data_IF_697148322893
#
_entry.id   IF_697148322893
#
_cell.length_a   1.000
_cell.length_b   1.000
_cell.length_c   1.000
_cell.angle_alpha   90.00
_cell.angle_beta   90.00
_cell.angle_gamma   90.00
#
_symmetry.space_group_name_H-M   'P 1'
#
loop_
_entity.id
_entity.type
_entity.pdbx_description
1 polymer ?
#
# COMPACT_ATOMS: atom_id res chain seq x y z
N UNK A 1 -0.06 -20.36 -10.72
CA UNK A 1 -0.17 -19.76 -9.52
C UNK A 1 -1.34 -19.50 -8.52
N UNK A 2 -1.75 -20.10 -7.10
CA UNK A 2 -3.38 -19.70 -7.09
C UNK A 2 -3.57 -17.43 -7.26
N UNK A 3 -4.32 -17.88 -7.50
CA UNK A 3 -4.89 -16.03 -7.93
C UNK A 3 -4.73 -15.74 -6.31
N UNK A 4 -4.83 -15.62 -5.42
CA UNK A 4 -5.01 -15.99 -3.99
C UNK A 4 -3.33 -15.02 -3.61
N UNK A 5 -2.50 -16.10 -4.03
CA UNK A 5 -0.93 -16.13 -3.66
C UNK A 5 -0.05 -14.52 -4.48
N UNK A 6 -0.46 -14.50 -5.76
CA UNK A 6 -0.18 -13.51 -6.51
C UNK A 6 -0.66 -12.25 -5.68
N UNK A 7 -2.12 -11.97 -5.72
CA UNK A 7 -2.67 -11.04 -4.65
C UNK A 7 -1.90 -10.22 -3.61
N UNK A 8 -1.97 -11.52 -2.88
CA UNK A 8 -1.42 -11.25 -1.28
C UNK A 8 -0.13 -10.91 -1.33
N UNK A 9 0.80 -11.06 -2.40
CA UNK A 9 2.12 -10.52 -2.53
C UNK A 9 1.88 -9.09 -3.27
N UNK A 10 1.67 -9.00 -4.33
CA UNK A 10 0.60 -7.66 -4.83
C UNK A 10 0.73 -6.34 -4.36
N UNK A 11 -0.25 -6.94 -3.07
CA UNK A 11 -0.62 -6.07 -2.07
C UNK A 11 0.53 -5.79 -0.99
N UNK A 12 1.30 -6.86 -0.68
CA UNK A 12 2.21 -5.98 0.52
C UNK A 12 3.42 -5.64 0.05
N UNK A 13 4.22 -5.83 -1.39
CA UNK A 13 4.77 -5.19 -1.89
C UNK A 13 4.57 -3.63 -2.47
N UNK A 14 2.80 -3.40 -3.13
CA UNK A 14 2.55 -2.17 -2.76
C UNK A 14 2.45 -1.38 -1.52
N UNK A 15 2.16 -2.21 -0.29
CA UNK A 15 2.02 -1.50 0.75
C UNK A 15 3.64 -1.36 1.06
N UNK A 16 4.27 -1.95 1.31
CA UNK A 16 5.75 -1.29 1.45
C UNK A 16 6.71 -0.35 0.72
N UNK A 17 6.06 -0.09 -0.76
CA UNK A 17 6.25 0.92 -1.63
C UNK A 17 5.86 2.19 -0.71
N UNK A 18 4.50 1.88 -0.86
CA UNK A 18 3.89 3.33 0.35
C UNK A 18 4.17 3.48 1.38
N UNK A 19 4.52 3.04 2.18
CA UNK A 19 5.56 3.29 3.72
C UNK A 19 6.80 3.33 3.13
N UNK A 20 7.62 3.32 2.17
CA UNK A 20 9.17 3.52 1.70
C UNK A 20 8.75 5.27 1.13
N UNK A 21 7.53 5.21 0.27
CA UNK A 21 7.71 6.97 -0.41
C UNK A 21 6.95 8.02 0.82
N UNK A 22 6.05 7.11 1.71
CA UNK A 22 5.98 8.21 3.12
C UNK A 22 6.74 8.95 3.91
N UNK A 23 7.76 7.42 4.42
CA UNK A 23 9.14 7.84 4.97
C UNK A 23 10.37 8.17 4.22
N UNK A 24 10.51 8.41 3.13
CA UNK A 24 11.09 9.10 2.33
C UNK A 24 10.60 10.59 2.16
N UNK A 25 9.29 10.77 1.79
CA UNK A 25 8.55 12.08 1.64
C UNK A 25 9.28 13.12 2.92
N UNK A 26 8.60 12.44 4.39
CA UNK A 26 8.89 13.06 5.53
C UNK A 26 10.27 12.87 6.35
N UNK A 27 10.39 12.00 6.47
CA UNK A 27 12.06 11.96 7.22
C UNK A 27 13.27 12.44 6.33
N UNK A 28 13.16 12.07 4.98
CA UNK A 28 14.46 12.72 4.16
C UNK A 28 14.32 13.76 3.37
N UNK A 29 13.31 14.20 3.06
CA UNK A 29 12.77 15.29 2.02
C UNK A 29 11.85 16.56 3.16
N UNK A 30 12.26 16.81 4.18
CA UNK A 30 11.74 17.53 5.41
C UNK A 30 11.90 19.19 4.48
N UNK A 31 12.55 19.77 3.77
CA UNK A 31 12.92 20.64 2.92
C UNK A 31 12.16 21.04 1.57
N UNK A 32 11.40 19.76 1.14
CA UNK A 32 10.97 19.92 0.01
C UNK A 32 9.69 20.02 -0.75
N UNK A 33 9.65 20.79 -2.12
CA UNK A 33 8.30 21.37 -2.52
C UNK A 33 7.13 20.38 -2.52
N UNK A 34 6.06 21.69 -2.44
CA UNK A 34 4.64 20.89 -2.33
C UNK A 34 4.41 19.53 -2.47
N UNK A 35 4.70 19.10 -3.99
CA UNK A 35 4.63 17.66 -4.71
C UNK A 35 5.25 16.83 -3.83
N UNK A 36 6.22 16.08 -2.94
CA UNK A 36 6.74 15.65 -2.02
C UNK A 36 5.68 15.55 -1.19
N UNK A 37 5.62 16.53 -0.23
CA UNK A 37 5.05 16.14 0.53
C UNK A 37 3.14 16.03 0.32
N UNK A 38 2.30 16.22 -0.70
CA UNK A 38 1.46 15.40 -1.42
C UNK A 38 1.85 13.89 -1.80
N UNK A 39 2.67 13.73 -2.48
CA UNK A 39 3.14 12.04 -2.51
C UNK A 39 3.16 11.62 -1.19
N UNK A 40 4.36 12.06 -0.02
CA UNK A 40 4.40 11.62 0.95
C UNK A 40 2.83 11.39 1.78
N UNK A 41 1.72 11.79 1.94
CA UNK A 41 0.15 12.07 2.05
C UNK A 41 -0.92 11.05 1.29
N UNK A 42 -0.06 10.73 0.24
CA UNK A 42 -0.36 9.55 -0.73
C UNK A 42 0.37 8.01 -0.24
N UNK A 43 1.53 8.08 0.20
CA UNK A 43 2.19 7.30 0.71
C UNK A 43 1.45 6.40 2.16
N UNK A 44 1.29 7.74 2.86
CA UNK A 44 0.03 7.16 4.16
C UNK A 44 -1.25 6.37 3.53
N UNK A 45 -1.81 7.20 2.90
CA UNK A 45 -2.97 6.61 2.50
C UNK A 45 -2.87 5.61 1.68
N UNK A 46 -1.72 5.25 1.07
CA UNK A 46 -1.67 4.06 0.41
C UNK A 46 -1.63 2.80 1.12
N UNK A 47 -0.59 3.23 1.94
CA UNK A 47 0.10 2.32 2.89
C UNK A 47 -1.16 1.92 3.82
N UNK A 48 -2.42 2.44 4.34
CA UNK A 48 -3.20 2.12 4.70
C UNK A 48 -4.56 1.40 4.17
N UNK A 49 -4.49 2.21 2.89
CA UNK A 49 -5.78 1.25 2.17
C UNK A 49 -5.31 0.32 1.22
N UNK A 50 -3.86 0.16 1.08
CA UNK A 50 -3.17 -1.29 0.68
C UNK A 50 -3.89 -2.52 1.60
N UNK A 51 -3.68 -2.66 2.78
CA UNK A 51 -4.05 -3.92 3.63
C UNK A 51 -5.34 -3.95 4.05
N UNK A 52 -5.95 -2.55 4.15
CA UNK A 52 -7.51 -3.00 3.99
C UNK A 52 -7.89 -3.61 2.96
N UNK A 53 -7.63 -3.22 1.73
CA UNK A 53 -8.08 -3.54 0.15
C UNK A 53 -7.79 -5.28 0.36
N UNK A 54 -6.30 -5.68 0.50
CA UNK A 54 -5.96 -7.03 0.73
C UNK A 54 -6.55 -7.91 1.65
N UNK A 55 -7.09 -7.74 2.82
CA UNK A 55 -8.36 -8.17 3.81
C UNK A 55 -9.18 -8.33 3.21
N UNK A 56 -10.14 -7.33 2.59
CA UNK A 56 -11.56 -7.34 2.33
C UNK A 56 -11.46 -8.29 0.55
N UNK A 57 -10.42 -8.41 0.14
CA UNK A 57 -10.18 -9.30 -0.87
C UNK A 57 -10.23 -10.83 -0.23
N UNK A 58 -9.25 -11.07 0.74
CA UNK A 58 -8.95 -12.13 1.57
C UNK A 58 -10.29 -12.55 2.08
N UNK A 59 -11.13 -12.03 2.61
CA UNK A 59 -12.36 -12.50 3.05
C UNK A 59 -13.87 -13.11 1.90
N UNK A 60 -13.43 -11.99 0.78
CA UNK A 60 -14.33 -12.34 0.14
C UNK A 60 -13.86 -13.51 -1.11
N UNK A 61 -12.72 -13.89 -1.42
CA UNK A 61 -11.96 -15.24 -1.64
C UNK A 61 -12.36 -16.38 -0.96
N UNK A 62 -12.13 -16.02 0.29
CA UNK A 62 -12.02 -17.00 1.43
C UNK A 62 -14.31 -17.46 0.78
N UNK A 63 -15.05 -16.41 0.98
CA UNK A 63 -16.74 -16.58 1.28
C UNK A 63 -16.64 -17.38 -0.15
N UNK A 64 -16.15 -16.91 -1.20
CA UNK A 64 -16.30 -16.89 -2.69
C UNK A 64 -15.92 -18.87 -3.09
N UNK A 65 -15.40 -19.59 -2.26
CA UNK A 65 -14.48 -20.95 -2.36
C UNK A 65 -13.87 -20.11 -4.16
N UNK A 66 -13.36 -19.33 -4.31
CA UNK A 66 -12.01 -18.93 -5.71
C UNK A 66 -10.79 -19.26 -4.92
#
# INVERSE_FOLDING_TARGET
MSLKGFHIVFVTVSTLLFVFLALWAFIYMQDSATLTRVLGGIGIAGATVMPVYGVLFYRKACRLHL
#
